data_IF_804832131785
#
_entry.id   IF_804832131785
#
_cell.length_a   1.000
_cell.length_b   1.000
_cell.length_c   1.000
_cell.angle_alpha   90.00
_cell.angle_beta   90.00
_cell.angle_gamma   90.00
#
_symmetry.space_group_name_H-M   'P 1'
#
loop_
_entity.id
_entity.type
_entity.pdbx_description
1 polymer ?
#
# COMPACT_ATOMS: atom_id res chain seq x y z
N UNK A 1 26.73 -16.53 -0.73
CA UNK A 1 25.60 -17.74 0.12
C UNK A 1 25.22 -17.07 1.27
N UNK A 2 26.33 -16.31 2.09
CA UNK A 2 26.14 -16.12 3.52
C UNK A 2 25.04 -14.60 3.74
N UNK A 3 24.88 -13.57 2.09
CA UNK A 3 24.30 -12.57 2.29
C UNK A 3 22.04 -12.75 1.88
N UNK A 4 22.41 -14.13 0.99
CA UNK A 4 21.16 -14.46 1.09
C UNK A 4 20.37 -14.99 2.57
N UNK A 5 21.09 -15.97 3.38
CA UNK A 5 20.55 -16.29 4.70
C UNK A 5 20.47 -15.00 5.60
N UNK A 6 21.10 -14.32 5.40
CA UNK A 6 20.94 -12.69 5.97
C UNK A 6 19.75 -12.14 5.92
N UNK A 7 19.83 -12.34 4.93
CA UNK A 7 18.09 -11.62 4.22
C UNK A 7 17.03 -12.64 4.44
N UNK A 8 16.84 -13.67 4.52
CA UNK A 8 16.12 -14.64 5.46
C UNK A 8 16.07 -14.58 6.72
N UNK A 9 17.37 -14.19 7.83
CA UNK A 9 16.99 -14.05 9.18
C UNK A 9 16.33 -12.43 9.46
N UNK A 10 16.48 -11.69 8.43
CA UNK A 10 16.17 -10.66 8.68
C UNK A 10 14.23 -10.68 8.79
N UNK A 11 13.55 -11.70 7.28
CA UNK A 11 12.47 -11.81 7.17
C UNK A 11 12.18 -12.39 8.50
N UNK A 12 12.87 -13.17 9.07
CA UNK A 12 12.34 -14.07 10.29
C UNK A 12 12.15 -13.28 11.92
N UNK A 13 12.95 -12.73 11.84
CA UNK A 13 13.06 -11.76 13.17
C UNK A 13 12.02 -10.26 12.86
N UNK A 14 12.18 -9.94 11.80
CA UNK A 14 11.27 -8.56 11.98
C UNK A 14 10.35 -8.92 10.55
N UNK A 15 9.25 -9.16 10.97
CA UNK A 15 8.37 -9.38 9.96
C UNK A 15 7.78 -7.93 8.70
N UNK A 16 7.59 -7.75 8.22
CA UNK A 16 7.41 -6.63 7.71
C UNK A 16 5.93 -7.06 8.02
N UNK A 17 5.21 -5.37 8.47
CA UNK A 17 3.91 -4.85 8.81
C UNK A 17 2.91 -4.34 7.90
N UNK A 18 2.23 -4.32 7.87
CA UNK A 18 0.76 -3.63 6.83
C UNK A 18 -0.01 -3.59 7.55
N UNK A 19 -0.71 -2.75 7.18
CA UNK A 19 -1.70 -1.87 7.12
C UNK A 19 -2.71 -1.53 6.05
N UNK A 20 -3.91 -2.75 6.01
CA UNK A 20 -4.95 -2.64 5.08
C UNK A 20 -6.22 -2.03 5.17
N UNK A 21 -6.52 -0.43 4.99
CA UNK A 21 -7.53 -0.54 4.84
C UNK A 21 -8.47 -0.11 3.96
N UNK A 22 -9.84 -0.80 3.92
CA UNK A 22 -10.60 -0.82 2.92
C UNK A 22 -12.22 -1.11 3.78
N UNK A 23 -13.17 -0.07 3.19
CA UNK A 23 -14.67 -0.26 3.51
C UNK A 23 -15.43 -1.67 2.93
N UNK A 24 -14.49 -1.89 2.13
CA UNK A 24 -15.27 -3.63 2.28
C UNK A 24 -14.75 -4.59 2.70
N UNK A 25 -15.32 -4.67 3.90
CA UNK A 25 -14.52 -6.08 4.71
C UNK A 25 -14.42 -7.48 4.22
N UNK A 26 -15.11 -7.40 3.53
CA UNK A 26 -14.53 -8.94 2.64
C UNK A 26 -13.31 -8.91 2.11
N UNK A 27 -12.74 -7.99 1.34
CA UNK A 27 -11.99 -8.00 0.57
C UNK A 27 -10.59 -7.21 1.09
N UNK A 28 -10.84 -6.82 2.84
CA UNK A 28 -9.50 -6.50 3.40
C UNK A 28 -9.75 -8.01 4.51
N UNK A 29 -10.45 -8.92 4.81
CA UNK A 29 -10.16 -10.28 5.05
C UNK A 29 -9.48 -10.68 4.29
N UNK A 30 -9.95 -10.83 2.95
CA UNK A 30 -9.31 -11.59 1.90
C UNK A 30 -7.46 -11.44 1.58
N UNK A 31 -7.53 -10.11 1.63
CA UNK A 31 -6.12 -9.63 1.54
C UNK A 31 -5.71 -9.79 2.77
N UNK A 32 -6.05 -9.77 4.16
CA UNK A 32 -4.78 -10.66 4.96
C UNK A 32 -4.50 -11.64 5.32
N UNK A 33 -5.78 -13.01 4.78
CA UNK A 33 -5.44 -14.46 4.89
C UNK A 33 -4.41 -14.08 4.02
N UNK A 34 -4.15 -13.67 2.78
CA UNK A 34 -3.02 -13.69 2.04
C UNK A 34 -1.84 -13.28 2.25
N UNK A 35 -2.05 -12.27 3.14
CA UNK A 35 -0.46 -11.85 3.77
C UNK A 35 0.23 -12.50 4.63
N UNK A 36 -1.41 -13.41 5.51
CA UNK A 36 -0.53 -14.23 6.55
C UNK A 36 -0.07 -15.46 6.20
N UNK A 37 -0.81 -15.62 4.45
CA UNK A 37 -0.04 -17.33 4.08
C UNK A 37 1.23 -16.84 3.62
N UNK A 38 2.01 -15.36 3.23
CA UNK A 38 2.93 -15.14 2.91
C UNK A 38 4.14 -14.73 4.06
N UNK A 39 3.71 -15.11 5.57
CA UNK A 39 4.35 -14.59 6.47
C UNK A 39 4.64 -13.27 7.02
N UNK A 40 3.49 -11.85 6.33
CA UNK A 40 3.41 -10.52 6.75
C UNK A 40 2.81 -10.36 7.95
N UNK A 41 2.64 -9.15 9.04
CA UNK A 41 2.30 -8.97 10.14
C UNK A 41 1.03 -7.74 9.44
N UNK A 42 0.03 -7.88 9.76
CA UNK A 42 -0.86 -7.02 9.49
C UNK A 42 -2.07 -6.76 10.22
N UNK A 43 -2.66 -5.48 10.18
CA UNK A 43 -4.05 -5.14 10.84
C UNK A 43 -4.89 -5.15 9.71
N UNK A 44 -6.41 -4.57 9.92
CA UNK A 44 -7.43 -4.20 9.20
C UNK A 44 -7.63 -3.04 9.96
N UNK A 45 -8.92 -1.92 9.17
CA UNK A 45 -9.35 -1.17 9.35
C UNK A 45 -9.93 -0.78 8.20
N UNK A 46 -11.65 -0.65 8.74
CA UNK A 46 -12.53 -0.45 7.30
C UNK A 46 -13.14 1.17 6.99
N UNK A 47 -12.44 1.76 8.14
CA UNK A 47 -12.43 3.45 7.26
C UNK A 47 -10.83 4.10 7.93
N UNK A 48 -10.97 5.42 7.30
CA UNK A 48 -9.66 6.58 7.04
C UNK A 48 -9.41 6.64 9.21
N UNK A 49 -10.39 6.82 10.03
CA UNK A 49 -10.17 7.11 11.22
C UNK A 49 -9.74 6.13 11.82
N UNK A 50 -10.49 5.02 11.45
CA UNK A 50 -9.47 3.47 11.77
C UNK A 50 -8.51 3.10 11.71
N UNK A 51 -8.11 3.35 10.35
CA UNK A 51 -6.96 3.33 9.92
C UNK A 51 -5.77 4.00 10.20
N UNK A 52 -6.00 5.20 10.52
CA UNK A 52 -4.88 6.35 11.14
C UNK A 52 -4.75 5.71 12.95
N UNK A 53 -6.15 5.86 13.63
CA UNK A 53 -6.18 4.82 14.87
C UNK A 53 -5.20 3.82 14.44
N UNK A 54 -5.17 3.06 13.75
CA UNK A 54 -4.43 1.42 13.91
C UNK A 54 -2.78 1.69 13.81
N UNK A 55 -2.72 2.96 12.66
CA UNK A 55 -1.36 3.25 12.24
C UNK A 55 -0.42 3.83 13.98
N UNK A 56 -1.30 4.21 14.34
CA UNK A 56 -0.69 4.96 15.53
C UNK A 56 -0.02 4.31 16.64
N UNK A 57 -1.04 3.20 16.94
CA UNK A 57 -0.92 1.85 17.74
C UNK A 57 0.33 1.32 17.56
N UNK A 58 0.30 0.68 15.50
CA UNK A 58 0.71 -0.07 15.36
C UNK A 58 2.42 0.12 14.27
N UNK A 59 2.47 1.32 14.08
CA UNK A 59 3.26 2.16 13.17
C UNK A 59 3.67 0.94 11.96
N UNK A 60 2.32 0.17 10.84
CA UNK A 60 2.76 -0.40 10.13
C UNK A 60 3.77 0.22 9.04
N UNK A 61 4.98 -0.47 8.56
CA UNK A 61 5.94 0.10 7.35
C UNK A 61 5.12 0.49 5.96
N UNK A 62 3.95 -0.24 5.40
CA UNK A 62 3.35 0.06 3.96
C UNK A 62 1.74 -0.12 4.78
N UNK A 63 1.35 0.96 4.00
CA UNK A 63 -0.51 1.11 4.45
C UNK A 63 -0.66 0.62 2.84
N UNK A 64 -1.73 0.09 2.86
CA UNK A 64 -2.46 -0.59 2.03
C UNK A 64 -3.95 -0.10 1.72
N UNK A 65 -4.40 1.25 1.10
CA UNK A 65 -5.34 1.59 1.34
C UNK A 65 -6.55 1.96 0.62
N UNK A 66 -7.08 1.76 0.45
CA UNK A 66 -8.66 2.37 -0.48
C UNK A 66 -8.52 3.86 -0.33
N UNK A 67 -8.83 4.25 -2.00
CA UNK A 67 -8.82 6.07 -1.90
C UNK A 67 -9.86 6.27 -1.56
N UNK A 68 -11.52 5.77 -1.84
CA UNK A 68 -12.68 6.14 -1.86
C UNK A 68 -13.15 6.01 -0.43
N UNK A 69 -13.10 6.29 0.76
CA UNK A 69 -13.54 5.91 1.76
C UNK A 69 -14.75 6.58 2.40
N UNK A 70 -15.93 7.07 3.16
CA UNK A 70 -16.34 7.92 3.90
C UNK A 70 -15.45 8.87 5.17
N UNK A 71 -16.01 9.84 4.63
CA UNK A 71 -15.98 10.27 5.81
C UNK A 71 -13.84 11.21 6.14
N UNK A 72 -13.04 9.84 6.06
CA UNK A 72 -11.67 10.48 5.72
C UNK A 72 -11.51 9.41 4.76
N UNK A 73 -11.03 9.92 3.63
CA UNK A 73 -10.20 9.42 2.35
C UNK A 73 -9.03 8.79 2.39
N UNK A 74 -8.58 8.08 1.69
CA UNK A 74 -7.27 7.45 1.73
C UNK A 74 -5.99 8.61 1.15
N UNK A 75 -6.29 9.63 1.01
CA UNK A 75 -5.44 10.40 1.03
C UNK A 75 -5.20 11.16 2.22
N UNK A 76 -6.43 11.85 2.42
CA UNK A 76 -6.06 12.25 3.98
C UNK A 76 -5.80 11.80 4.49
N UNK A 77 -6.26 10.53 5.12
CA UNK A 77 -5.84 9.51 6.10
C UNK A 77 -4.17 9.73 6.47
N UNK A 78 -3.17 9.25 4.74
CA UNK A 78 -1.90 9.39 4.71
C UNK A 78 -1.41 10.63 5.29
N UNK A 79 -2.30 11.66 4.63
CA UNK A 79 -1.79 13.03 5.14
C UNK A 79 -1.27 13.15 7.28
N UNK A 80 -2.44 12.59 7.25
CA UNK A 80 -2.60 12.58 8.57
C UNK A 80 -1.14 11.44 9.40
N UNK A 81 -1.20 10.69 8.90
CA UNK A 81 0.09 9.73 8.52
C UNK A 81 0.97 9.96 8.95
N UNK A 82 1.23 10.90 7.22
CA UNK A 82 2.89 11.13 7.27
C UNK A 82 3.04 12.68 7.99
N UNK A 83 2.33 13.10 8.69
CA UNK A 83 2.49 14.09 9.83
C UNK A 83 3.42 13.71 10.63
N UNK A 84 3.21 12.62 11.17
CA UNK A 84 3.66 11.60 12.27
C UNK A 84 4.88 10.87 11.77
N UNK A 85 4.53 10.32 10.64
CA UNK A 85 5.91 9.49 9.92
C UNK A 85 6.05 9.61 8.53
N UNK A 86 7.18 10.77 7.92
CA UNK A 86 7.13 11.24 6.51
C UNK A 86 7.62 9.93 5.54
N UNK A 87 7.87 9.45 6.23
CA UNK A 87 8.87 7.66 5.63
C UNK A 87 7.36 6.80 5.76
N UNK A 88 6.40 7.08 5.96
CA UNK A 88 5.23 6.17 5.97
C UNK A 88 4.75 5.87 4.15
N UNK A 89 4.85 4.65 3.73
CA UNK A 89 4.66 4.16 2.53
C UNK A 89 3.14 3.93 2.28
N UNK A 90 2.83 4.36 1.34
CA UNK A 90 1.56 3.66 0.62
C UNK A 90 1.33 3.09 -1.11
N UNK A 91 0.31 2.16 -0.55
CA UNK A 91 -0.41 1.91 -1.94
C UNK A 91 -1.49 1.85 -1.72
N UNK A 92 -2.21 3.18 -2.85
CA UNK A 92 -3.20 3.27 -3.24
C UNK A 92 -3.87 2.20 -3.87
N UNK A 93 -5.77 2.11 -3.47
CA UNK A 93 -6.30 1.13 -3.96
C UNK A 93 -7.50 1.77 -4.79
N UNK A 94 -7.88 1.63 -5.80
CA UNK A 94 -8.63 2.28 -6.67
C UNK A 94 -9.39 1.53 -7.91
N UNK A 95 -10.96 1.68 -8.04
CA UNK A 95 -11.24 1.02 -9.42
C UNK A 95 -11.36 2.14 -10.62
N UNK A 96 -11.11 3.14 -10.31
CA UNK A 96 -11.06 4.26 -10.86
C UNK A 96 -9.61 5.33 -10.92
N UNK A 97 -8.65 4.71 -10.71
CA UNK A 97 -7.14 5.62 -10.29
C UNK A 97 -7.15 6.72 -11.34
N UNK A 98 -8.03 6.99 -12.46
CA UNK A 98 -7.34 8.48 -13.51
C UNK A 98 -8.37 9.24 -12.83
N UNK A 99 -9.37 9.07 -11.90
CA UNK A 99 -10.25 10.50 -11.37
C UNK A 99 -9.04 11.16 -10.50
N UNK A 100 -7.97 10.75 -10.00
CA UNK A 100 -6.84 11.19 -8.76
C UNK A 100 -5.87 11.08 -9.55
N UNK A 101 -5.56 10.72 -11.07
CA UNK A 101 -4.34 10.96 -11.94
C UNK A 101 -3.12 12.18 -11.08
N UNK A 102 -3.67 13.54 -10.84
CA UNK A 102 -2.33 14.81 -10.35
C UNK A 102 -2.27 14.48 -8.70
N UNK A 103 -3.39 13.44 -8.20
CA UNK A 103 -2.94 12.81 -6.72
C UNK A 103 -1.72 12.01 -6.66
N UNK A 104 -2.38 11.57 -7.79
CA UNK A 104 -1.32 10.04 -7.22
C UNK A 104 0.08 10.50 -7.86
N UNK A 105 0.30 10.89 -8.91
CA UNK A 105 1.58 11.38 -9.33
C UNK A 105 2.28 12.41 -8.11
N UNK A 106 1.50 13.42 -7.58
CA UNK A 106 2.18 14.13 -6.59
C UNK A 106 2.83 13.19 -5.07
N UNK A 107 1.70 12.19 -4.86
CA UNK A 107 1.91 11.07 -3.52
C UNK A 107 2.98 10.54 -4.20
N UNK A 108 3.38 9.58 -5.75
CA UNK A 108 4.56 9.16 -6.19
C UNK A 108 5.65 9.93 -6.12
N UNK A 109 5.42 11.36 -6.50
CA UNK A 109 6.87 12.06 -6.76
C UNK A 109 7.49 12.40 -5.26
N UNK A 110 6.52 12.95 -4.29
CA UNK A 110 6.79 12.99 -3.23
C UNK A 110 7.38 12.46 -2.35
N UNK A 111 6.82 10.78 -2.16
CA UNK A 111 6.71 10.10 -1.26
C UNK A 111 6.88 8.57 -1.79
N UNK A 112 6.68 8.36 -2.98
CA UNK A 112 7.11 6.87 -3.55
C UNK A 112 5.91 6.22 -3.73
N UNK A 113 4.84 6.59 -3.40
CA UNK A 113 3.61 6.01 -3.20
C UNK A 113 3.34 5.53 -4.80
N UNK A 114 2.50 4.21 -4.54
CA UNK A 114 2.00 3.55 -5.72
C UNK A 114 0.42 3.17 -5.79
N UNK A 115 -0.06 2.76 -7.06
CA UNK A 115 -1.28 3.07 -7.01
C UNK A 115 -1.58 1.23 -7.74
N UNK A 116 -2.78 0.37 -6.96
CA UNK A 116 -3.24 -0.36 -7.46
C UNK A 116 -4.47 -0.68 -8.13
N UNK A 117 -4.43 -0.75 -9.41
CA UNK A 117 -6.02 -0.39 -9.59
C UNK A 117 -7.24 -1.97 -9.39
N UNK A 118 -8.12 -1.70 -8.97
CA UNK A 118 -9.03 -2.59 -8.85
C UNK A 118 -9.82 -2.84 -9.88
N UNK A 119 -9.77 -4.16 -10.37
CA UNK A 119 -9.82 -5.45 -9.29
C UNK A 119 -8.46 -5.58 -9.77
N UNK A 120 -7.55 -6.25 -8.66
CA UNK A 120 -6.16 -7.01 -9.23
C UNK A 120 -5.93 -8.28 -8.87
N UNK A 121 -4.53 -8.88 -9.12
CA UNK A 121 -4.61 -10.15 -8.76
C UNK A 121 -3.36 -10.19 -7.75
N UNK A 122 -3.88 -11.29 -6.42
CA UNK A 122 -2.71 -11.08 -5.39
C UNK A 122 -1.62 -11.16 -5.64
N UNK A 123 -0.73 -11.63 -7.07
CA UNK A 123 0.89 -11.28 -7.27
C UNK A 123 1.04 -10.27 -7.57
N UNK A 124 0.51 -9.20 -8.18
CA UNK A 124 0.09 -7.51 -8.33
C UNK A 124 0.32 -6.69 -6.64
N UNK A 125 -0.19 -6.81 -5.93
CA UNK A 125 -0.38 -6.59 -4.34
C UNK A 125 1.01 -7.10 -4.21
N UNK A 126 1.45 -8.53 -3.75
CA UNK A 126 2.57 -9.22 -3.55
C UNK A 126 3.86 -8.41 -4.23
N UNK A 127 3.63 -8.45 -4.99
CA UNK A 127 5.14 -7.30 -5.87
C UNK A 127 4.99 -6.23 -5.42
N UNK A 128 4.37 -5.15 -4.96
CA UNK A 128 3.95 -4.09 -4.74
C UNK A 128 4.07 -3.93 -3.24
N UNK A 129 3.94 -4.61 -2.53
CA UNK A 129 4.32 -4.91 -0.94
C UNK A 129 6.13 -5.14 -1.11
N UNK A 130 6.16 -6.15 -1.63
CA UNK A 130 8.00 -6.56 -1.36
C UNK A 130 8.51 -5.93 -2.14
N UNK A 131 8.17 -4.89 -3.02
CA UNK A 131 8.96 -3.88 -3.86
C UNK A 131 9.54 -2.95 -2.46
N UNK A 132 10.88 -2.21 -2.92
CA UNK A 132 11.63 -1.66 -2.17
C UNK A 132 11.44 0.18 -2.80
N UNK A 133 10.38 0.19 -3.75
CA UNK A 133 10.21 1.23 -4.71
C UNK A 133 11.28 1.38 -6.27
N UNK A 134 12.22 0.65 -5.69
CA UNK A 134 13.37 0.96 -6.90
C UNK A 134 13.28 -0.20 -8.05
N UNK A 135 12.62 -1.13 -7.66
CA UNK A 135 12.24 -2.10 -9.21
C UNK A 135 10.68 -1.77 -9.92
N UNK A 136 10.02 -0.48 -9.06
CA UNK A 136 8.28 -0.24 -9.83
C UNK A 136 8.93 0.87 -10.78
N UNK A 137 9.77 1.39 -11.05
CA UNK A 137 10.12 2.66 -12.61
C UNK A 137 10.23 1.99 -13.44
N UNK A 138 10.74 0.61 -13.55
CA UNK A 138 10.45 -0.37 -15.06
C UNK A 138 9.24 -1.03 -15.23
N UNK A 139 8.22 -1.18 -14.09
CA UNK A 139 7.24 -1.78 -14.09
C UNK A 139 5.73 -0.65 -14.34
N UNK A 140 5.96 0.47 -13.58
CA UNK A 140 5.01 1.58 -13.62
C UNK A 140 4.98 2.41 -14.91
N UNK A 141 6.21 2.18 -14.91
CA UNK A 141 6.60 3.06 -17.01
C UNK A 141 5.64 2.39 -17.84
N UNK A 142 6.02 1.21 -17.51
CA UNK A 142 5.07 0.29 -18.93
C UNK A 142 3.50 0.90 -18.24
N UNK A 143 2.95 0.97 -17.53
CA UNK A 143 1.43 0.49 -17.03
C UNK A 143 0.94 1.76 -16.58
N UNK A 144 1.68 2.81 -15.98
CA UNK A 144 1.57 4.46 -16.07
C UNK A 144 1.65 5.49 -17.76
N UNK A 145 2.37 4.55 -18.48
CA UNK A 145 1.93 4.86 -20.16
C UNK A 145 0.29 5.13 -20.18
N UNK A 146 0.24 6.25 -19.49
CA UNK A 146 -1.39 6.73 -19.63
C UNK A 146 -1.40 7.36 -21.88
N UNK A 147 -1.57 6.14 -22.33
CA UNK A 147 -1.48 6.86 -23.58
C UNK A 147 -2.30 7.90 -23.29
N UNK A 148 -2.03 9.27 -23.70
CA UNK A 148 -2.40 10.22 -24.28
C UNK A 148 -3.53 9.88 -25.53
N UNK A 149 -4.54 9.62 -25.34
CA UNK A 149 -5.66 9.79 -26.36
C UNK A 149 -5.98 11.22 -26.04
N UNK A 150 -4.92 11.54 -27.87
CA UNK A 150 -5.61 12.67 -28.98
C UNK A 150 -7.02 12.60 -29.28
#
# INVERSE_FOLDING_TARGET
MVRHLLRLWCIVLNPRTILVVDDDEFLARLMGELLRGKGYQFWTARDGLQGYSSYYQHQAETIVTDINMPELDGFEMMRCIRAINPRARAIYMSGAPEQYRRTVASEAQKFGATVLRKPFKELELLELIAGDGTKLESFNRKKLVWREAV
#
